data_IF_049709132084
#
_entry.id   IF_049709132084
#
_cell.length_a   1.000
_cell.length_b   1.000
_cell.length_c   1.000
_cell.angle_alpha   90.00
_cell.angle_beta   90.00
_cell.angle_gamma   90.00
#
_symmetry.space_group_name_H-M   'P 1'
#
loop_
_entity.id
_entity.type
_entity.pdbx_description
1 polymer ?
#
# COMPACT_ATOMS: atom_id res chain seq x y z
N UNK A 1 8.86 -34.88 -3.83
CA UNK A 1 9.17 -33.68 -3.06
C UNK A 1 8.76 -32.39 -4.33
N UNK A 2 7.53 -31.87 -4.31
CA UNK A 2 7.43 -30.82 -4.99
C UNK A 2 7.71 -29.74 -4.75
N UNK A 3 8.32 -29.08 -5.34
CA UNK A 3 8.98 -27.59 -5.16
C UNK A 3 8.01 -26.71 -5.48
N UNK A 4 7.23 -26.60 -4.01
CA UNK A 4 6.25 -25.02 -4.17
C UNK A 4 7.28 -24.49 -5.27
N UNK A 5 6.57 -23.42 -5.55
CA UNK A 5 7.75 -22.27 -6.28
C UNK A 5 7.51 -21.14 -4.97
N UNK A 6 8.51 -20.84 -4.73
CA UNK A 6 8.86 -19.88 -3.57
C UNK A 6 7.88 -18.33 -4.10
N UNK A 7 6.55 -18.44 -3.80
CA UNK A 7 5.91 -16.93 -3.96
C UNK A 7 6.98 -16.47 -3.14
N UNK A 8 6.96 -15.06 -3.95
CA UNK A 8 7.29 -13.93 -3.12
C UNK A 8 6.19 -13.95 -2.31
N UNK A 9 6.73 -13.85 -1.02
CA UNK A 9 5.17 -13.33 0.41
C UNK A 9 5.56 -12.38 1.00
N UNK A 10 5.60 -11.47 0.28
CA UNK A 10 5.80 -9.90 0.64
C UNK A 10 4.30 -9.24 0.64
N UNK A 11 3.93 -7.98 1.17
CA UNK A 11 3.17 -7.04 0.77
C UNK A 11 2.69 -6.79 -0.45
N UNK A 12 3.29 -7.30 -1.20
CA UNK A 12 3.30 -6.87 -2.68
C UNK A 12 1.91 -7.17 -3.48
N UNK A 13 1.66 -7.94 -3.59
CA UNK A 13 0.34 -8.94 -4.88
C UNK A 13 -0.76 -8.68 -3.57
N UNK A 14 -0.62 -9.45 -2.05
CA UNK A 14 -1.60 -9.61 -1.49
C UNK A 14 -2.10 -8.38 -0.03
N UNK A 15 -1.21 -7.53 -0.22
CA UNK A 15 -1.10 -6.04 0.53
C UNK A 15 -1.43 -4.93 -0.22
N UNK A 16 -1.21 -5.35 -1.87
CA UNK A 16 -1.91 -3.95 -3.01
C UNK A 16 -2.90 -4.45 -3.67
N UNK A 17 -2.74 -5.50 -4.37
CA UNK A 17 -3.54 -5.71 -5.27
C UNK A 17 -5.13 -6.07 -4.86
N UNK A 18 -4.79 -7.69 -3.93
CA UNK A 18 -5.63 -8.56 -3.29
C UNK A 18 -6.69 -7.54 -2.59
N UNK A 19 -5.69 -6.41 -1.59
CA UNK A 19 -6.87 -5.92 -0.54
C UNK A 19 -7.53 -4.58 -1.26
N UNK A 20 -6.62 -3.99 -2.23
CA UNK A 20 -7.62 -3.14 -2.89
C UNK A 20 -8.86 -3.85 -3.48
N UNK A 21 -8.72 -5.11 -3.95
CA UNK A 21 -9.92 -5.44 -4.65
C UNK A 21 -10.92 -5.46 -3.54
N UNK A 22 -10.57 -6.32 -2.73
CA UNK A 22 -11.44 -6.35 -1.40
C UNK A 22 -12.22 -5.37 -0.90
N UNK A 23 -11.84 -4.12 -0.84
CA UNK A 23 -11.98 -3.33 0.09
C UNK A 23 -12.89 -2.29 -0.74
N UNK A 24 -12.04 -2.44 -1.99
CA UNK A 24 -13.04 -1.42 -3.09
C UNK A 24 -14.54 -2.32 -3.90
N UNK A 25 -14.67 -3.30 -3.65
CA UNK A 25 -15.78 -4.15 -3.70
C UNK A 25 -16.91 -4.16 -2.45
N UNK A 26 -16.23 -4.16 -1.06
CA UNK A 26 -16.95 -3.97 0.46
C UNK A 26 -17.51 -2.18 0.13
N UNK A 27 -16.92 -1.61 -0.54
CA UNK A 27 -17.23 0.00 -1.03
C UNK A 27 -18.09 0.24 -2.12
N UNK A 28 -18.75 -0.47 -2.85
CA UNK A 28 -19.17 -0.48 -3.82
C UNK A 28 -19.20 0.06 -5.02
N UNK A 29 -17.83 0.38 -5.10
CA UNK A 29 -17.15 0.78 -6.38
C UNK A 29 -17.67 0.06 -7.82
N UNK A 30 -17.52 0.35 -9.09
CA UNK A 30 -18.34 -0.12 -10.21
C UNK A 30 -17.10 -1.65 -10.64
N UNK A 31 -17.59 -2.65 -11.13
CA UNK A 31 -16.34 -3.79 -11.73
C UNK A 31 -14.64 -3.08 -12.59
N UNK A 32 -15.35 -2.38 -13.54
CA UNK A 32 -13.93 -1.86 -14.30
C UNK A 32 -13.27 -1.07 -13.46
N UNK A 33 -13.45 -0.05 -12.33
CA UNK A 33 -12.79 0.63 -11.64
C UNK A 33 -11.78 0.15 -10.29
N UNK A 34 -12.84 -1.12 -9.74
CA UNK A 34 -12.16 -1.85 -8.94
C UNK A 34 -11.36 -2.72 -9.62
N UNK A 35 -11.19 -3.21 -10.46
CA UNK A 35 -9.98 -4.04 -11.31
C UNK A 35 -8.72 -2.78 -11.48
N UNK A 36 -9.07 -1.74 -12.14
CA UNK A 36 -8.22 -0.84 -13.18
C UNK A 36 -7.37 0.00 -11.62
N UNK A 37 -7.64 0.42 -10.54
CA UNK A 37 -7.14 0.89 -9.26
C UNK A 37 -6.46 -0.48 -8.50
N UNK A 38 -7.15 -1.83 -8.94
CA UNK A 38 -6.04 -2.59 -8.23
C UNK A 38 -5.12 -3.23 -8.89
N UNK A 39 -5.22 -3.01 -10.24
CA UNK A 39 -3.98 -3.20 -11.40
C UNK A 39 -2.60 -2.06 -10.93
N UNK A 40 -3.37 -0.70 -10.89
CA UNK A 40 -2.44 0.59 -11.03
C UNK A 40 -1.81 0.52 -9.42
N UNK A 41 -2.90 -0.11 -8.71
CA UNK A 41 -1.95 0.03 -6.87
C UNK A 41 -0.68 -0.91 -7.01
N UNK A 42 -0.48 -1.87 -8.03
CA UNK A 42 0.28 -3.06 -8.05
C UNK A 42 2.02 -2.83 -8.84
N UNK A 43 1.19 -2.01 -9.75
CA UNK A 43 2.20 -1.46 -10.56
C UNK A 43 3.67 -0.76 -10.17
N UNK A 44 3.83 -0.09 -9.35
CA UNK A 44 4.95 0.75 -8.29
C UNK A 44 6.19 -0.65 -7.98
N UNK A 45 5.56 -1.76 -7.60
CA UNK A 45 6.01 -2.89 -6.58
C UNK A 45 6.33 -3.90 -8.23
N UNK A 46 5.78 -4.27 -9.36
CA UNK A 46 5.64 -5.06 -10.35
C UNK A 46 6.73 -4.78 -10.77
N UNK A 47 7.41 -6.05 -11.36
CA UNK A 47 8.98 -6.75 -11.40
C UNK A 47 9.28 -5.75 -12.69
N UNK A 48 8.36 -5.85 -13.39
CA UNK A 48 8.80 -5.08 -14.85
C UNK A 48 9.08 -4.05 -15.08
N UNK A 49 8.58 -3.21 -13.97
CA UNK A 49 8.93 -1.33 -13.76
C UNK A 49 10.03 -1.27 -12.47
N UNK A 50 10.21 -2.13 -11.64
CA UNK A 50 11.22 -1.59 -10.87
C UNK A 50 12.32 -0.96 -10.74
N UNK A 51 12.43 -0.62 -11.87
CA UNK A 51 13.58 0.70 -12.49
C UNK A 51 12.86 1.97 -12.16
N UNK A 52 12.00 1.94 -13.13
CA UNK A 52 10.97 3.06 -13.01
C UNK A 52 10.55 3.59 -11.72
N UNK A 53 9.79 2.65 -11.17
CA UNK A 53 8.91 3.27 -9.83
C UNK A 53 9.02 2.84 -8.77
N UNK A 54 10.72 1.64 -8.27
CA UNK A 54 10.72 0.84 -7.40
C UNK A 54 11.14 1.76 -6.06
N UNK A 55 11.04 1.36 -4.66
CA UNK A 55 12.14 2.18 -3.68
C UNK A 55 13.57 1.29 -3.92
N UNK A 56 13.89 0.67 -5.12
CA UNK A 56 15.32 0.38 -5.11
C UNK A 56 15.90 1.03 -6.64
N UNK A 57 14.67 2.06 -6.62
CA UNK A 57 14.84 3.17 -7.79
C UNK A 57 16.68 3.99 -7.32
N UNK A 58 16.49 4.46 -6.06
CA UNK A 58 17.81 5.54 -5.61
C UNK A 58 19.33 5.23 -5.91
N UNK A 59 19.54 3.69 -5.95
CA UNK A 59 21.00 3.64 -6.65
C UNK A 59 20.86 3.75 -7.80
N UNK A 60 20.14 3.13 -9.04
CA UNK A 60 19.71 4.03 -10.34
C UNK A 60 19.90 4.99 -10.81
N UNK A 61 18.91 5.62 -9.45
CA UNK A 61 18.49 7.15 -10.31
C UNK A 61 19.55 8.12 -9.77
N UNK A 62 20.75 7.96 -8.72
CA UNK A 62 21.98 8.56 -8.66
C UNK A 62 22.71 8.34 -9.34
N UNK A 63 23.33 7.14 -10.25
CA UNK A 63 23.80 6.65 -11.30
C UNK A 63 23.39 7.45 -12.43
N UNK A 64 22.25 7.73 -12.71
CA UNK A 64 21.63 8.25 -13.77
C UNK A 64 21.48 9.90 -13.63
N UNK A 65 21.92 10.42 -12.18
CA UNK A 65 21.29 12.08 -12.11
C UNK A 65 20.32 12.18 -11.83
N UNK A 66 19.53 11.02 -11.87
CA UNK A 66 17.68 11.36 -11.15
C UNK A 66 17.66 11.64 -9.91
N UNK A 67 18.74 11.32 -9.23
CA UNK A 67 18.51 11.40 -7.54
C UNK A 67 17.41 12.23 -6.85
N UNK A 68 16.95 13.25 -7.48
CA UNK A 68 15.86 13.63 -6.99
C UNK A 68 14.27 13.00 -6.90
N UNK A 69 14.28 12.47 -8.52
CA UNK A 69 13.06 11.41 -8.17
C UNK A 69 12.90 10.46 -7.81
N UNK A 70 14.26 9.75 -7.60
CA UNK A 70 14.23 8.33 -7.15
C UNK A 70 14.01 8.90 -5.74
N UNK A 71 14.59 9.79 -5.21
CA UNK A 71 13.93 10.27 -3.87
C UNK A 71 12.92 10.46 -3.44
N UNK A 72 12.42 11.62 -4.49
CA UNK A 72 10.34 11.35 -4.47
C UNK A 72 9.86 10.34 -4.76
N UNK A 73 10.12 9.48 -5.32
CA UNK A 73 9.41 7.78 -5.41
C UNK A 73 9.90 7.22 -4.21
N UNK A 74 11.00 7.17 -3.86
CA UNK A 74 11.35 6.50 -2.81
C UNK A 74 10.48 6.63 -1.24
N UNK A 75 10.22 8.13 -1.07
CA UNK A 75 9.63 8.60 0.03
C UNK A 75 8.40 9.11 0.16
N UNK A 76 7.69 9.27 -1.08
CA UNK A 76 6.05 9.01 -1.06
C UNK A 76 5.19 8.28 -1.88
N UNK A 77 6.16 7.10 -2.65
CA UNK A 77 5.11 6.24 -2.97
C UNK A 77 5.47 4.84 -2.48
N UNK A 78 6.74 4.49 -1.61
CA UNK A 78 7.11 3.58 -1.25
C UNK A 78 7.27 4.24 0.63
N UNK A 79 6.78 5.09 0.81
CA UNK A 79 6.92 5.16 2.63
C UNK A 79 8.11 5.18 2.92
N UNK A 80 9.39 5.34 2.28
CA UNK A 80 10.57 5.87 2.85
C UNK A 80 11.04 6.67 3.73
N UNK A 81 10.14 7.89 4.00
CA UNK A 81 9.88 9.13 4.22
C UNK A 81 10.98 9.29 5.68
N UNK A 82 11.08 8.31 6.54
CA UNK A 82 11.73 8.26 8.25
C UNK A 82 10.98 9.14 8.99
N UNK A 83 11.04 9.64 10.07
CA UNK A 83 10.38 9.90 11.21
C UNK A 83 9.85 9.67 12.15
N UNK A 84 9.26 10.33 13.49
CA UNK A 84 8.64 9.82 14.12
C UNK A 84 6.95 9.14 14.26
N UNK A 85 6.54 8.77 15.14
CA UNK A 85 5.09 8.59 15.29
C UNK A 85 4.04 9.33 15.08
N UNK A 86 4.35 10.75 15.01
CA UNK A 86 3.55 11.78 14.47
C UNK A 86 4.06 12.29 13.10
N UNK A 87 5.20 12.24 12.21
CA UNK A 87 5.02 12.10 10.91
C UNK A 87 4.55 10.76 10.78
N UNK A 88 4.32 9.61 10.91
CA UNK A 88 4.07 8.58 10.48
C UNK A 88 2.65 8.98 10.28
N UNK A 89 1.65 8.87 11.34
CA UNK A 89 0.02 9.30 11.14
C UNK A 89 -0.31 10.55 10.75
N UNK A 90 0.97 11.06 10.47
CA UNK A 90 0.26 12.80 9.78
C UNK A 90 0.27 12.03 7.87
N UNK A 91 1.21 11.43 8.00
CA UNK A 91 1.53 10.75 6.49
C UNK A 91 0.06 10.39 6.37
N UNK A 92 -0.09 8.60 6.45
CA UNK A 92 -1.49 7.92 6.93
C UNK A 92 -2.64 9.01 6.34
N UNK A 93 -2.43 9.97 7.49
CA UNK A 93 -3.85 10.71 6.97
C UNK A 93 -3.70 12.07 5.83
N UNK A 94 -2.55 12.45 5.22
CA UNK A 94 -2.64 12.75 4.00
C UNK A 94 -2.85 12.24 2.61
N UNK A 95 -2.05 10.78 3.08
CA UNK A 95 -2.92 9.72 1.84
C UNK A 95 -4.02 9.46 1.59
N UNK A 96 -4.60 9.10 2.79
CA UNK A 96 -6.20 8.49 3.18
C UNK A 96 -6.77 9.89 2.04
N UNK A 97 -6.90 11.01 2.41
CA UNK A 97 -7.21 12.43 1.87
C UNK A 97 -7.34 12.38 0.48
N UNK A 98 -5.80 11.88 0.30
CA UNK A 98 -5.41 12.20 -1.01
C UNK A 98 -6.19 11.45 -2.12
N UNK A 99 -6.13 10.06 -1.44
CA UNK A 99 -7.11 9.26 -2.61
C UNK A 99 -8.16 9.50 -2.22
N UNK A 100 -8.80 9.63 -1.12
CA UNK A 100 -10.26 10.61 -1.16
C UNK A 100 -10.79 11.59 -2.32
N UNK A 101 -9.72 12.44 -2.42
CA UNK A 101 -9.68 13.36 -3.22
C UNK A 101 -9.50 12.89 -4.84
N UNK A 102 -8.91 12.46 -4.93
CA UNK A 102 -8.62 11.33 -6.12
C UNK A 102 -9.94 11.19 -6.47
N UNK A 103 -10.68 10.23 -5.74
CA UNK A 103 -12.31 9.82 -5.86
C UNK A 103 -13.11 10.31 -6.07
N UNK A 104 -13.07 11.62 -5.41
CA UNK A 104 -14.16 12.51 -5.53
C UNK A 104 -14.30 13.40 -6.63
N UNK A 105 -13.13 13.53 -7.67
CA UNK A 105 -12.74 14.30 -8.65
C UNK A 105 -13.25 13.56 -10.12
N UNK A 106 -12.94 12.57 -9.31
CA UNK A 106 -13.21 11.00 -10.60
C UNK A 106 -12.06 11.36 -11.41
N UNK A 107 -10.41 11.15 -10.80
CA UNK A 107 -9.62 11.42 -11.47
C UNK A 107 -9.33 9.69 -12.83
N UNK A 108 -7.93 9.45 -13.02
CA UNK A 108 -7.93 8.79 -13.83
C UNK A 108 -7.04 7.41 -12.89
N UNK A 109 -7.51 5.92 -13.03
CA UNK A 109 -7.80 4.96 -12.34
C UNK A 109 -6.50 5.09 -11.90
N UNK A 110 -5.10 5.30 -12.44
CA UNK A 110 -3.66 5.16 -12.30
C UNK A 110 -3.37 5.98 -11.17
N UNK A 111 -4.14 6.90 -11.73
CA UNK A 111 -3.54 8.12 -10.17
C UNK A 111 -3.98 7.75 -8.86
N UNK A 112 -5.50 7.08 -9.04
CA UNK A 112 -5.87 6.50 -7.40
C UNK A 112 -5.18 5.17 -6.99
N UNK A 113 -4.64 4.55 -8.02
CA UNK A 113 -4.59 3.00 -7.58
C UNK A 113 -2.56 3.49 -6.99
N UNK A 114 -1.89 4.76 -7.43
CA UNK A 114 -0.70 4.73 -7.38
C UNK A 114 -0.98 6.04 -5.60
N UNK A 115 -1.79 6.24 -5.56
CA UNK A 115 -2.14 7.21 -4.43
C UNK A 115 -3.03 5.61 -3.23
N UNK A 116 -3.38 5.07 -3.81
CA UNK A 116 -3.72 3.78 -2.97
C UNK A 116 -2.67 3.43 -2.37
N UNK A 117 -1.30 2.79 -3.45
CA UNK A 117 -0.53 1.91 -2.97
C UNK A 117 0.41 2.72 -1.81
N UNK A 118 0.75 4.09 -2.53
CA UNK A 118 1.46 5.26 -1.10
C UNK A 118 0.60 5.07 -0.08
N UNK A 119 -0.65 5.32 0.39
CA UNK A 119 -1.32 4.95 1.61
C UNK A 119 -1.03 3.37 2.59
N UNK A 120 -1.17 2.40 1.40
CA UNK A 120 -0.78 0.91 2.08
C UNK A 120 1.07 0.87 2.68
N UNK A 121 1.97 1.42 1.95
CA UNK A 121 3.48 1.55 2.13
C UNK A 121 3.33 2.58 3.31
N UNK A 122 2.91 3.49 3.56
CA UNK A 122 2.99 4.16 4.32
C UNK A 122 2.19 3.42 5.84
N UNK A 123 1.93 2.65 5.76
CA UNK A 123 0.96 1.41 6.72
C UNK A 123 2.07 0.05 6.90
N UNK A 124 3.20 0.06 6.01
CA UNK A 124 3.84 -1.56 5.99
C UNK A 124 5.36 -1.32 6.67
N UNK A 125 5.63 0.19 6.01
CA UNK A 125 7.15 0.42 6.14
C UNK A 125 7.02 1.55 7.26
N UNK A 126 6.87 0.71 8.67
CA UNK A 126 7.28 1.44 9.57
C UNK A 126 7.78 0.01 10.59
N UNK A 127 8.21 0.33 11.99
CA UNK A 127 8.68 -0.39 12.79
C UNK A 127 8.50 0.23 14.14
N UNK A 128 8.92 -0.22 15.58
CA UNK A 128 8.50 0.52 16.38
C UNK A 128 9.87 0.45 17.28
N UNK A 129 10.06 1.83 17.52
CA UNK A 129 11.20 2.03 18.54
C UNK A 129 10.83 2.59 19.48
N UNK A 130 11.69 1.90 20.98
CA UNK A 130 11.27 1.69 21.97
C UNK A 130 10.92 3.08 23.15
N UNK A 131 11.36 4.34 22.33
CA UNK A 131 11.55 5.93 23.24
C UNK A 131 10.91 6.58 21.63
N UNK A 132 10.56 6.28 20.88
CA UNK A 132 9.98 6.83 19.65
C UNK A 132 8.39 6.68 19.33
N UNK A 133 8.38 5.49 19.73
CA UNK A 133 7.19 5.01 19.26
C UNK A 133 7.27 4.19 17.99
N UNK A 134 6.04 4.59 16.86
CA UNK A 134 6.00 4.25 15.55
C UNK A 134 6.94 4.76 14.52
N UNK A 135 8.14 4.32 13.95
CA UNK A 135 8.50 5.28 13.09
C UNK A 135 8.75 4.69 11.46
N UNK A 136 9.04 5.35 10.78
CA UNK A 136 8.90 4.87 9.72
C UNK A 136 10.53 4.59 8.98
N UNK A 137 10.62 4.03 7.74
CA UNK A 137 11.97 3.47 7.57
C UNK A 137 12.24 5.12 6.72
N UNK A 138 13.46 5.44 6.73
CA UNK A 138 14.23 5.84 5.57
C UNK A 138 14.86 6.12 4.60
N UNK A 139 14.91 6.89 3.71
CA UNK A 139 15.78 6.85 2.51
C UNK A 139 16.95 7.22 3.03
N UNK A 140 18.20 6.60 2.14
CA UNK A 140 18.09 5.67 1.47
C UNK A 140 18.20 4.23 0.77
N UNK A 141 18.33 3.51 2.52
CA UNK A 141 18.24 2.56 2.65
C UNK A 141 16.87 1.94 2.94
N UNK A 142 15.97 2.36 3.04
CA UNK A 142 14.52 1.83 3.68
C UNK A 142 14.79 0.59 4.79
N UNK A 143 14.42 -0.56 4.44
CA UNK A 143 13.85 -1.73 5.34
C UNK A 143 15.31 -2.52 4.92
N UNK A 144 15.93 -2.35 3.71
CA UNK A 144 16.75 -2.89 2.98
C UNK A 144 18.15 -3.85 4.32
N UNK A 145 18.15 -3.17 5.27
CA UNK A 145 19.19 -3.90 6.47
C UNK A 145 18.23 -4.64 7.34
N UNK A 146 17.22 -4.60 7.15
CA UNK A 146 16.08 -5.55 8.31
C UNK A 146 16.27 -7.43 7.78
N UNK A 147 16.93 -7.21 6.92
CA UNK A 147 17.20 -8.64 6.03
C UNK A 147 17.90 -9.17 7.07
N UNK A 148 18.93 -8.50 7.36
CA UNK A 148 20.47 -8.93 8.50
C UNK A 148 19.52 -9.34 9.57
N UNK A 149 18.41 -9.10 9.75
CA UNK A 149 18.43 -8.68 11.45
C UNK A 149 17.16 -9.94 11.90
N UNK A 150 16.78 -10.56 10.34
CA UNK A 150 15.05 -11.52 10.76
C UNK A 150 14.28 -10.59 10.33
N UNK A 151 14.05 -9.49 10.34
CA UNK A 151 12.51 -8.67 10.60
C UNK A 151 11.99 -8.60 9.28
N UNK A 152 10.64 -8.84 9.51
CA UNK A 152 10.36 -9.02 8.04
C UNK A 152 8.58 -7.91 7.93
N UNK A 153 8.96 -6.72 7.89
CA UNK A 153 8.62 -5.35 8.03
C UNK A 153 6.96 -5.89 6.97
N UNK A 154 6.94 -6.98 6.07
CA UNK A 154 6.30 -6.77 4.92
C UNK A 154 5.02 -8.03 5.01
N UNK A 155 5.24 -8.88 6.31
CA UNK A 155 4.56 -9.71 6.90
C UNK A 155 3.32 -9.52 7.24
N UNK A 156 2.06 -9.54 6.39
CA UNK A 156 1.06 -9.51 7.28
C UNK A 156 0.43 -9.75 8.76
N UNK A 157 0.87 -10.85 8.71
CA UNK A 157 0.91 -11.68 9.59
C UNK A 157 1.38 -11.08 11.20
N UNK A 158 2.25 -10.88 11.32
CA UNK A 158 2.89 -10.23 11.96
C UNK A 158 3.09 -8.68 12.18
N UNK A 159 2.04 -7.93 11.59
CA UNK A 159 1.51 -6.14 11.20
C UNK A 159 0.11 -6.10 11.34
N UNK A 160 -0.76 -7.17 11.78
CA UNK A 160 -2.42 -7.18 11.53
C UNK A 160 -3.02 -6.01 11.95
N UNK A 161 -2.49 -5.58 12.86
CA UNK A 161 -3.65 -4.72 13.83
C UNK A 161 -3.19 -3.49 12.74
N UNK A 162 -2.07 -2.96 12.27
CA UNK A 162 -1.32 -1.86 10.88
C UNK A 162 -2.13 -1.83 9.72
N UNK A 163 -2.30 -3.82 9.15
CA UNK A 163 -3.17 -4.12 7.91
C UNK A 163 -4.61 -3.91 8.44
N UNK A 164 -5.22 -3.99 9.48
CA UNK A 164 -6.53 -3.63 10.11
C UNK A 164 -6.72 -1.99 10.00
N UNK A 165 -6.02 -1.50 10.11
CA UNK A 165 -5.79 0.50 9.99
C UNK A 165 -5.84 0.45 8.88
N UNK A 166 -5.23 0.19 8.05
CA UNK A 166 -4.92 0.58 6.60
C UNK A 166 -6.51 0.01 5.97
N UNK A 167 -7.18 -1.32 6.23
CA UNK A 167 -7.81 -1.86 5.63
C UNK A 167 -9.37 -0.39 5.41
N UNK A 168 -9.29 -0.33 6.75
CA UNK A 168 -10.23 0.55 7.39
C UNK A 168 -10.28 2.30 6.91
N UNK A 169 -9.02 2.61 6.76
CA UNK A 169 -8.70 4.07 6.44
C UNK A 169 -9.01 3.66 4.69
N UNK A 170 -8.71 2.81 4.16
CA UNK A 170 -9.05 2.76 2.58
C UNK A 170 -10.50 2.56 2.45
N UNK A 171 -11.15 1.68 3.06
CA UNK A 171 -12.97 2.01 3.09
C UNK A 171 -13.46 3.10 3.37
N UNK A 172 -12.83 4.17 4.26
CA UNK A 172 -13.06 5.65 4.72
C UNK A 172 -12.62 6.18 3.25
N UNK A 173 -11.52 6.01 2.66
CA UNK A 173 -10.71 6.84 1.44
C UNK A 173 -11.24 6.54 -0.03
N UNK A 174 -12.13 5.59 0.16
CA UNK A 174 -13.19 5.57 -1.17
C UNK A 174 -14.67 5.48 -0.72
N UNK A 175 -15.36 5.82 0.67
CA UNK A 175 -16.56 6.08 0.73
C UNK A 175 -17.03 7.27 1.58
N UNK A 176 -16.20 7.73 2.38
CA UNK A 176 -16.27 8.91 2.77
C UNK A 176 -16.91 8.24 4.69
N UNK A 177 -17.27 6.63 4.53
CA UNK A 177 -18.18 6.53 5.60
C UNK A 177 -17.10 5.55 6.46
N UNK A 178 -17.22 5.88 8.24
CA UNK A 178 -16.63 4.65 8.98
C UNK A 178 -16.16 2.90 8.22
N UNK A 179 -15.47 2.27 8.53
CA UNK A 179 -16.08 1.03 8.10
C UNK A 179 -16.12 -0.04 8.98
N UNK A 180 -16.42 0.76 10.43
CA UNK A 180 -17.15 0.00 11.66
C UNK A 180 -18.52 0.21 11.10
N UNK A 181 -19.47 0.92 10.48
CA UNK A 181 -20.10 0.53 9.93
C UNK A 181 -21.14 -0.79 9.03
N UNK A 182 -20.05 -1.02 8.57
CA UNK A 182 -20.17 -1.71 7.03
C UNK A 182 -20.14 -3.06 7.44
N UNK A 183 -21.37 -3.94 7.60
CA UNK A 183 -21.61 -5.59 7.77
C UNK A 183 -20.38 -6.58 6.93
N UNK A 184 -20.01 -5.98 6.04
CA UNK A 184 -19.37 -7.09 5.16
C UNK A 184 -17.76 -6.72 5.31
N UNK A 185 -17.51 -5.50 5.63
CA UNK A 185 -16.32 -5.39 6.23
C UNK A 185 -15.86 -5.64 7.33
N UNK A 186 -16.86 -5.83 8.57
CA UNK A 186 -16.96 -6.19 9.88
C UNK A 186 -17.02 -7.72 9.52
N UNK A 187 -17.19 -8.57 8.68
CA UNK A 187 -17.61 -9.98 8.39
C UNK A 187 -16.01 -10.33 7.59
N UNK A 188 -15.33 -9.54 7.05
CA UNK A 188 -14.10 -9.75 6.25
C UNK A 188 -12.75 -9.69 7.60
N UNK A 189 -12.79 -8.42 8.13
CA UNK A 189 -11.87 -8.57 9.59
C UNK A 189 -12.15 -9.49 10.33
N UNK A 190 -13.42 -9.61 10.77
CA UNK A 190 -13.75 -10.78 11.85
C UNK A 190 -12.96 -12.45 11.40
N UNK A 191 -13.59 -12.47 10.11
CA UNK A 191 -12.36 -14.01 9.31
C UNK A 191 -11.18 -13.98 9.79
N UNK A 192 -10.66 -12.50 9.23
CA UNK A 192 -9.14 -12.67 9.52
C UNK A 192 -8.57 -12.63 11.31
N UNK A 193 -9.22 -12.06 11.49
CA UNK A 193 -9.51 -12.55 13.31
C UNK A 193 -9.35 -13.47 14.00
N UNK A 194 -10.45 -14.21 13.47
CA UNK A 194 -10.62 -15.83 13.78
C UNK A 194 -9.76 -16.41 13.65
N UNK A 195 -8.80 -16.41 12.09
CA UNK A 195 -7.78 -17.28 11.39
C UNK A 195 -6.34 -16.41 12.77
N UNK A 196 -5.90 -15.47 13.02
CA UNK A 196 -4.95 -15.34 13.88
C UNK A 196 -4.95 -15.49 15.71
N UNK A 197 -6.65 -15.87 16.01
CA UNK A 197 -6.94 -16.56 17.57
C UNK A 197 -6.93 -18.15 17.18
N UNK A 198 -6.92 -18.20 15.84
CA UNK A 198 -6.87 -20.14 16.42
C UNK A 198 -5.81 -20.28 16.99
N UNK A 199 -5.68 -22.22 17.44
CA UNK A 199 -4.88 -22.59 18.22
C UNK A 199 -3.82 -23.14 17.25
N UNK A 200 -4.11 -23.59 16.01
CA UNK A 200 -3.56 -23.71 15.32
C UNK A 200 -2.57 -22.79 14.56
N UNK A 201 -2.80 -21.77 14.32
CA UNK A 201 -2.36 -20.42 14.13
C UNK A 201 -0.84 -20.26 14.62
N UNK A 202 -1.16 -20.09 16.14
CA UNK A 202 -0.56 -19.83 16.64
C UNK A 202 0.74 -21.05 16.83
N UNK A 203 0.87 -21.88 16.65
CA UNK A 203 1.55 -22.99 16.78
C UNK A 203 2.40 -23.05 15.63
N UNK A 204 1.78 -22.46 14.53
CA UNK A 204 3.12 -22.20 13.21
C UNK A 204 4.20 -21.67 13.38
N UNK A 205 4.81 -21.67 12.32
CA UNK A 205 5.98 -20.41 11.88
C UNK A 205 5.63 -19.66 11.46
N UNK A 206 6.19 -18.40 11.23
CA UNK A 206 5.94 -16.96 10.67
C UNK A 206 6.03 -17.10 9.47
N UNK A 207 6.37 -17.77 8.23
CA UNK A 207 6.25 -18.25 7.18
C UNK A 207 4.81 -19.19 7.01
N UNK A 208 5.04 -19.66 7.54
CA UNK A 208 3.77 -20.67 7.71
C UNK A 208 2.34 -20.10 7.96
N UNK A 209 2.38 -19.34 8.53
CA UNK A 209 1.59 -17.86 8.99
C UNK A 209 1.59 -16.93 8.16
N UNK A 210 1.98 -16.50 7.62
CA UNK A 210 1.96 -15.33 6.54
C UNK A 210 1.52 -16.34 5.14
N UNK A 211 1.57 -17.54 4.96
CA UNK A 211 1.25 -17.76 3.65
C UNK A 211 -0.57 -18.36 4.22
N UNK A 212 -1.24 -18.62 5.59
CA UNK A 212 -2.41 -19.16 5.62
C UNK A 212 -3.30 -17.36 5.46
N UNK A 213 -2.51 -16.02 6.24
CA UNK A 213 -3.00 -14.87 5.70
C UNK A 213 -3.28 -14.45 4.34
N UNK A 214 -2.16 -14.55 3.25
CA UNK A 214 -2.07 -14.50 2.04
C UNK A 214 -2.99 -15.21 1.43
N UNK A 215 -3.27 -16.42 1.86
CA UNK A 215 -4.69 -17.81 1.21
C UNK A 215 -5.68 -16.84 1.54
N UNK A 216 -6.23 -16.31 2.73
CA UNK A 216 -7.19 -15.81 3.35
C UNK A 216 -7.69 -14.63 2.42
N UNK A 217 -6.82 -13.96 1.85
CA UNK A 217 -7.06 -12.56 1.37
C UNK A 217 -7.11 -12.55 -0.38
N UNK A 218 -6.14 -13.71 -0.35
CA UNK A 218 -6.28 -13.87 -2.28
C UNK A 218 -7.89 -14.62 -2.00
N UNK A 219 -8.15 -15.34 -1.31
CA UNK A 219 -9.43 -16.19 -1.89
C UNK A 219 -10.07 -15.35 -1.55
N UNK A 220 -10.35 -14.53 -0.26
CA UNK A 220 -11.40 -13.33 -0.37
C UNK A 220 -11.53 -12.11 -1.54
N UNK A 221 -10.48 -12.13 -2.14
CA UNK A 221 -10.53 -11.25 -3.09
C UNK A 221 -10.77 -11.90 -4.63
N UNK A 222 -10.70 -13.28 -4.45
CA UNK A 222 -11.29 -13.67 -6.05
C UNK A 222 -10.76 -12.73 -7.17
N UNK A 223 -9.10 -12.42 -7.39
CA UNK A 223 -8.43 -12.02 -7.70
C UNK A 223 -7.94 -13.02 -9.14
N UNK A 224 -8.23 -12.89 -10.24
CA UNK A 224 -7.72 -13.02 -11.26
C UNK A 224 -7.04 -12.81 -12.23
N UNK A 225 -5.98 -11.37 -12.00
CA UNK A 225 -5.59 -10.43 -12.59
C UNK A 225 -4.31 -11.14 -13.11
N UNK A 226 -3.63 -10.68 -14.10
CA UNK A 226 -2.66 -11.35 -14.98
C UNK A 226 -1.70 -10.19 -15.40
N UNK A 227 -0.11 -11.54 -15.07
CA UNK A 227 0.80 -10.13 -15.34
C UNK A 227 0.83 -9.92 -16.61
N UNK A 228 0.53 -9.90 -18.07
CA UNK A 228 0.07 -9.53 -19.08
C UNK A 228 -1.18 -8.53 -18.96
N UNK A 229 -2.05 -8.30 -17.68
CA UNK A 229 -2.80 -7.27 -17.70
C UNK A 229 -1.65 -6.03 -17.24
N UNK A 230 -1.52 -6.56 -16.33
CA UNK A 230 -0.08 -5.78 -15.19
C UNK A 230 1.30 -4.82 -16.67
N UNK A 231 1.55 -5.72 -17.28
CA UNK A 231 2.18 -5.46 -17.92
C UNK A 231 1.77 -4.25 -19.06
N UNK A 232 0.39 -4.57 -19.40
CA UNK A 232 -0.15 -3.56 -20.42
C UNK A 232 -0.79 -2.46 -19.90
N UNK A 233 -1.08 -2.09 -18.36
CA UNK A 233 -1.19 -1.01 -17.73
C UNK A 233 0.34 -0.40 -17.39
N UNK A 234 1.22 -1.01 -17.39
CA UNK A 234 2.24 -0.11 -16.79
C UNK A 234 2.38 0.15 -17.99
N UNK A 235 2.99 -0.25 -19.20
CA UNK A 235 3.34 0.25 -20.65
C UNK A 235 2.78 1.54 -21.26
N UNK A 236 1.22 1.71 -20.23
CA UNK A 236 0.45 2.59 -20.95
C UNK A 236 0.82 4.37 -19.87
N UNK A 237 1.45 3.82 -18.98
CA UNK A 237 1.77 4.70 -18.20
C UNK A 237 2.90 5.88 -18.77
N UNK A 238 3.18 6.83 -19.05
CA UNK A 238 3.85 8.12 -19.19
C UNK A 238 4.57 8.22 -17.77
N UNK A 239 5.80 8.49 -18.29
CA UNK A 239 6.58 8.50 -16.74
C UNK A 239 6.63 9.91 -16.91
N UNK A 240 6.80 10.74 -17.33
CA UNK A 240 6.36 12.56 -17.21
C UNK A 240 4.87 12.65 -15.93
N UNK A 241 4.11 12.07 -16.54
CA UNK A 241 2.73 12.00 -16.17
C UNK A 241 2.95 11.64 -14.57
N UNK A 242 3.80 10.69 -14.44
CA UNK A 242 3.86 9.79 -13.08
C UNK A 242 4.45 10.93 -12.32
N UNK A 243 5.93 11.23 -12.66
CA UNK A 243 6.43 11.89 -11.88
C UNK A 243 5.85 13.58 -11.28
N UNK A 244 4.66 14.32 -12.51
CA UNK A 244 4.26 14.94 -11.96
C UNK A 244 3.46 14.88 -11.14
N UNK A 245 2.40 13.57 -11.09
CA UNK A 245 1.43 13.36 -10.11
C UNK A 245 2.60 13.37 -8.66
N UNK A 246 3.30 12.78 -8.36
CA UNK A 246 4.04 12.75 -7.49
C UNK A 246 4.60 13.93 -7.04
N UNK A 247 5.30 15.51 -7.58
CA UNK A 247 5.41 16.42 -7.60
C UNK A 247 4.04 17.14 -6.57
N UNK A 248 2.40 16.77 -7.50
CA UNK A 248 1.01 17.75 -6.56
C UNK A 248 1.36 16.96 -5.46
N UNK A 249 1.57 15.20 -5.44
CA UNK A 249 1.64 15.07 -3.93
C UNK A 249 2.53 15.37 -3.08
N UNK A 250 4.02 15.90 -3.38
CA UNK A 250 4.44 15.85 -2.67
C UNK A 250 4.72 17.66 -2.00
N UNK A 251 4.56 18.38 -2.97
CA UNK A 251 3.97 19.85 -2.60
C UNK A 251 2.79 19.51 -1.52
N UNK A 252 1.46 18.84 -1.29
CA UNK A 252 0.49 18.10 -0.41
C UNK A 252 1.31 17.94 0.87
N UNK A 253 2.41 17.47 0.79
CA UNK A 253 2.86 16.42 2.05
C UNK A 253 3.67 17.71 2.43
N UNK A 254 4.67 18.80 1.82
CA UNK A 254 5.63 19.18 2.67
C UNK A 254 5.02 20.74 3.06
N UNK A 255 3.45 20.55 2.69
CA UNK A 255 2.80 21.96 3.19
C UNK A 255 2.37 22.03 4.52
N UNK A 256 2.65 21.91 5.86
CA UNK A 256 2.35 21.81 6.93
C UNK A 256 0.85 22.70 7.31
N UNK A 257 -0.12 23.51 6.83
CA UNK A 257 -0.80 24.42 6.46
C UNK A 257 -1.90 23.82 5.55
N UNK A 258 -2.11 22.71 4.93
CA UNK A 258 -2.77 21.44 3.66
C UNK A 258 -3.86 21.15 5.06
N UNK A 259 -4.65 21.73 4.95
CA UNK A 259 -5.97 20.93 6.02
C UNK A 259 -6.60 20.35 4.96
N UNK A 260 -6.26 19.31 5.58
CA UNK A 260 -7.18 17.99 4.48
C UNK A 260 -8.64 17.59 4.89
N UNK A 261 -8.89 18.34 5.79
CA UNK A 261 -10.62 18.22 6.25
C UNK A 261 -11.10 19.61 6.00
N UNK A 262 -10.20 20.29 5.01
CA UNK A 262 -11.01 21.60 3.97
C UNK A 262 -11.02 21.23 2.65
N UNK A 263 -10.87 20.40 1.86
CA UNK A 263 -11.19 20.09 0.98
C UNK A 263 -12.57 19.89 0.80
N UNK A 264 -13.16 21.08 0.03
CA UNK A 264 -14.65 21.05 0.12
C UNK A 264 -14.95 20.00 -0.39
N UNK A 265 -16.41 19.14 -0.46
CA UNK A 265 -17.16 18.27 -1.31
C UNK A 265 -17.48 19.18 -2.26
N UNK A 266 -17.12 19.51 -3.92
CA UNK A 266 -17.59 20.28 -4.97
C UNK A 266 -18.69 19.40 -4.95
N UNK A 267 -19.64 20.65 -4.68
CA UNK A 267 -21.06 19.92 -4.90
C UNK A 267 -21.86 19.76 -6.41
#
# INVERSE_FOLDING_TARGET
MTQHPQADLEWYETGHINTTLIIAKIAGLSPDLIRDISIYCQIPDYHKFKLRYSAGTPVWGWLEGKGAEAKMIATLLHGFHGGDAQEVARRQIIFANFVRRQMQIKDTPWKIGFAVHALGDAYAHTFMDDEKGRCAYGYPLGHGLDFLFCVKPDYISQHSELYFEYCAKLYWAFTGKPAEENFEFLAFIGGFKAILDSAHFKKLDVESQEYIISDYIVTASGDQTTHAEMTIAGDSLDYDSVITFLRELENIVIDPQTDLSAIPARA
#
